data_IF_830286381602
#
_entry.id   IF_830286381602
#
_cell.length_a   1.000
_cell.length_b   1.000
_cell.length_c   1.000
_cell.angle_alpha   90.00
_cell.angle_beta   90.00
_cell.angle_gamma   90.00
#
_symmetry.space_group_name_H-M   'P 1'
#
loop_
_entity.id
_entity.type
_entity.pdbx_description
1 polymer ?
#
# COMPACT_ATOMS: atom_id res chain seq x y z
N UNK A 1 38.52 -12.77 -17.38
CA UNK A 1 38.35 -11.84 -18.04
C UNK A 1 37.69 -12.80 -19.64
N UNK A 2 38.72 -13.40 -20.20
CA UNK A 2 38.03 -13.83 -21.30
C UNK A 2 37.35 -15.59 -21.37
N UNK A 3 37.91 -15.74 -20.27
CA UNK A 3 36.97 -17.06 -20.06
C UNK A 3 35.74 -17.13 -19.72
N UNK A 4 35.03 -15.75 -19.09
CA UNK A 4 34.32 -15.72 -18.46
C UNK A 4 33.45 -14.93 -19.33
N UNK A 5 33.86 -14.08 -20.07
CA UNK A 5 32.83 -13.64 -21.04
C UNK A 5 32.49 -15.24 -22.25
N UNK A 6 33.25 -16.84 -22.06
CA UNK A 6 32.74 -17.73 -23.05
C UNK A 6 31.90 -18.25 -22.22
N UNK A 7 31.75 -17.92 -20.40
CA UNK A 7 30.63 -19.21 -19.78
C UNK A 7 29.90 -18.42 -20.41
N UNK A 8 29.50 -16.99 -20.36
CA UNK A 8 27.83 -15.86 -20.09
C UNK A 8 27.12 -16.16 -21.86
N UNK A 9 28.44 -16.35 -22.52
CA UNK A 9 27.51 -16.58 -24.47
C UNK A 9 27.07 -18.13 -24.37
N UNK A 10 27.73 -18.75 -23.78
CA UNK A 10 27.29 -20.41 -23.74
C UNK A 10 25.92 -20.21 -23.17
N UNK A 11 25.86 -19.76 -21.87
CA UNK A 11 25.25 -19.62 -20.77
C UNK A 11 23.26 -19.18 -21.26
N UNK A 12 23.71 -18.22 -22.19
CA UNK A 12 22.39 -17.49 -23.56
C UNK A 12 21.85 -18.30 -24.25
N UNK A 13 22.87 -19.12 -24.91
CA UNK A 13 22.47 -20.07 -25.87
C UNK A 13 21.73 -21.24 -25.54
N UNK A 14 21.92 -21.38 -24.39
CA UNK A 14 21.03 -22.95 -23.30
C UNK A 14 19.60 -22.37 -23.20
N UNK A 15 19.69 -20.95 -22.88
CA UNK A 15 18.51 -20.36 -22.57
C UNK A 15 17.36 -19.98 -23.42
N UNK A 16 17.79 -19.48 -24.50
CA UNK A 16 17.33 -19.75 -25.20
C UNK A 16 16.76 -21.23 -26.24
N UNK A 17 17.38 -21.80 -25.63
CA UNK A 17 16.76 -23.26 -26.59
C UNK A 17 15.60 -23.98 -25.41
N UNK A 18 15.80 -23.60 -24.54
CA UNK A 18 14.69 -24.31 -23.28
C UNK A 18 13.60 -23.28 -24.04
N UNK A 19 13.70 -21.77 -23.83
CA UNK A 19 12.32 -21.46 -24.02
C UNK A 19 11.40 -22.31 -25.50
N UNK A 20 12.08 -21.72 -26.55
CA UNK A 20 11.42 -22.69 -27.39
C UNK A 20 10.89 -24.19 -27.60
N UNK A 21 11.36 -24.87 -26.79
CA UNK A 21 11.11 -26.13 -26.21
C UNK A 21 9.62 -26.10 -25.04
N UNK A 22 9.78 -25.41 -24.32
CA UNK A 22 8.53 -25.02 -23.64
C UNK A 22 7.32 -24.37 -24.26
N UNK A 23 7.70 -23.53 -25.51
CA UNK A 23 6.91 -22.96 -26.19
C UNK A 23 5.93 -24.19 -27.10
N UNK A 24 7.27 -24.96 -27.55
CA UNK A 24 6.44 -25.70 -28.34
C UNK A 24 5.71 -27.21 -27.57
N UNK A 25 5.92 -27.56 -26.32
CA UNK A 25 5.24 -27.99 -24.93
C UNK A 25 3.95 -27.42 -25.46
N UNK A 26 4.00 -26.46 -24.62
CA UNK A 26 2.57 -25.65 -24.41
C UNK A 26 1.56 -25.55 -25.75
N UNK A 27 2.11 -25.05 -26.80
CA UNK A 27 1.44 -25.27 -28.24
C UNK A 27 0.64 -26.49 -28.55
N UNK A 28 1.58 -27.91 -28.17
CA UNK A 28 1.13 -28.96 -28.51
C UNK A 28 0.26 -29.27 -27.70
N UNK A 29 0.59 -29.02 -26.27
CA UNK A 29 -0.82 -29.36 -24.99
C UNK A 29 -1.81 -28.54 -25.24
N UNK A 30 -1.99 -27.33 -25.60
CA UNK A 30 -3.03 -26.43 -26.10
C UNK A 30 -3.88 -26.69 -26.82
N UNK A 31 -3.00 -27.36 -28.06
CA UNK A 31 -3.71 -28.45 -29.37
C UNK A 31 -4.64 -29.35 -28.96
N UNK A 32 -3.78 -29.94 -28.17
CA UNK A 32 -4.65 -31.30 -27.69
C UNK A 32 -5.87 -30.95 -26.65
N UNK A 33 -5.94 -30.08 -25.92
CA UNK A 33 -7.09 -29.93 -25.07
C UNK A 33 -8.49 -29.75 -25.89
N UNK A 34 -8.23 -28.75 -27.35
CA UNK A 34 -9.10 -28.42 -27.94
C UNK A 34 -9.78 -29.76 -28.58
N UNK A 35 -8.51 -30.71 -29.11
CA UNK A 35 -9.02 -32.20 -29.55
C UNK A 35 -10.10 -33.06 -29.10
N UNK A 36 -10.00 -33.25 -27.33
CA UNK A 36 -10.61 -33.81 -26.39
C UNK A 36 -12.27 -33.60 -25.80
N UNK A 37 -12.27 -32.19 -26.30
CA UNK A 37 -13.49 -31.49 -26.32
C UNK A 37 -14.19 -31.63 -24.58
N UNK A 38 -13.41 -31.41 -23.96
CA UNK A 38 -13.50 -30.85 -22.60
C UNK A 38 -14.12 -30.14 -22.48
N UNK A 39 -15.27 -29.86 -22.46
CA UNK A 39 -16.27 -28.76 -22.20
C UNK A 39 -15.84 -28.17 -20.83
N UNK A 40 -15.63 -26.88 -20.79
CA UNK A 40 -15.46 -26.02 -19.51
C UNK A 40 -16.43 -26.36 -18.42
N UNK A 41 -17.96 -26.80 -18.38
CA UNK A 41 -18.36 -26.89 -17.58
C UNK A 41 -18.50 -28.10 -16.70
N UNK A 42 -17.16 -29.00 -16.84
CA UNK A 42 -16.98 -30.24 -15.57
C UNK A 42 -16.11 -30.24 -14.65
N UNK A 43 -15.80 -28.79 -14.67
CA UNK A 43 -14.47 -28.35 -13.63
C UNK A 43 -14.88 -27.27 -12.71
N UNK A 44 -15.87 -27.20 -12.30
CA UNK A 44 -16.21 -26.24 -11.10
C UNK A 44 -17.90 -26.71 -10.90
N UNK A 45 -18.07 -28.05 -10.04
CA UNK A 45 -19.39 -28.62 -9.43
C UNK A 45 -19.92 -27.08 -7.87
N UNK A 46 -19.16 -26.14 -7.63
CA UNK A 46 -19.28 -25.84 -6.58
C UNK A 46 -20.18 -24.66 -6.33
N UNK A 47 -20.71 -23.82 -7.64
CA UNK A 47 -21.34 -22.53 -7.12
C UNK A 47 -22.59 -22.81 -8.85
N UNK A 48 -24.11 -23.24 -8.10
CA UNK A 48 -24.86 -22.79 -9.13
C UNK A 48 -25.93 -22.86 -8.03
N UNK A 49 -26.04 -22.58 -6.73
CA UNK A 49 -27.55 -22.58 -5.93
C UNK A 49 -28.66 -21.56 -7.01
N UNK A 50 -29.10 -21.19 -8.25
CA UNK A 50 -30.28 -20.50 -8.88
C UNK A 50 -31.49 -21.07 -8.18
N UNK A 51 -32.01 -20.90 -7.43
CA UNK A 51 -33.43 -21.12 -7.25
C UNK A 51 -34.11 -21.09 -5.82
N UNK A 52 -33.09 -21.04 -4.62
CA UNK A 52 -33.86 -20.67 -3.69
C UNK A 52 -34.38 -19.04 -2.99
N UNK A 53 -35.83 -19.35 -3.12
CA UNK A 53 -36.63 -17.95 -2.80
C UNK A 53 -36.55 -17.67 -1.18
N UNK A 54 -35.54 -17.05 -0.39
CA UNK A 54 -35.35 -16.54 0.62
C UNK A 54 -36.42 -15.65 1.40
N UNK A 55 -37.35 -15.34 0.43
CA UNK A 55 -38.94 -15.24 1.17
C UNK A 55 -39.70 -16.06 2.32
N UNK A 56 -39.09 -17.51 1.90
CA UNK A 56 -39.97 -18.48 2.39
C UNK A 56 -39.01 -19.14 4.02
N UNK A 57 -38.08 -18.08 4.13
CA UNK A 57 -37.12 -18.50 5.41
C UNK A 57 -37.83 -17.59 6.61
N UNK A 58 -38.37 -16.23 6.33
CA UNK A 58 -38.87 -15.17 7.45
C UNK A 58 -40.13 -16.42 8.50
N UNK A 59 -40.02 -16.02 9.71
CA UNK A 59 -40.88 -16.53 10.40
C UNK A 59 -42.22 -15.72 10.25
N UNK A 60 -42.99 -16.41 9.40
CA UNK A 60 -44.49 -16.05 9.02
C UNK A 60 -45.21 -15.55 9.38
N UNK A 61 -45.36 -15.24 10.60
CA UNK A 61 -46.05 -14.74 11.80
C UNK A 61 -45.21 -12.96 11.92
N UNK A 62 -43.64 -13.50 12.54
CA UNK A 62 -43.24 -11.76 12.87
C UNK A 62 -42.48 -11.13 11.55
N UNK A 63 -42.01 -12.26 10.37
CA UNK A 63 -41.29 -11.62 9.25
C UNK A 63 -40.09 -11.75 9.65
N UNK A 64 -39.33 -12.18 11.00
CA UNK A 64 -38.05 -11.93 11.76
C UNK A 64 -37.35 -13.41 10.97
N UNK A 65 -36.05 -12.84 10.58
CA UNK A 65 -34.85 -14.16 11.07
C UNK A 65 -33.80 -13.93 12.15
N UNK A 66 -33.94 -15.34 12.80
CA UNK A 66 -33.41 -15.38 13.08
C UNK A 66 -31.69 -16.29 13.36
N UNK A 67 -30.20 -16.08 13.60
CA UNK A 67 -29.26 -16.74 12.87
C UNK A 67 -29.77 -18.16 12.50
N UNK A 68 -30.27 -18.83 13.57
CA UNK A 68 -30.65 -20.15 13.10
C UNK A 68 -31.19 -20.45 11.71
N UNK A 69 -32.14 -19.55 11.32
CA UNK A 69 -32.73 -19.49 10.14
C UNK A 69 -31.77 -19.52 8.97
N UNK A 70 -30.67 -18.77 8.67
CA UNK A 70 -29.59 -18.90 8.10
C UNK A 70 -29.18 -20.16 8.12
N UNK A 71 -28.94 -20.81 9.19
CA UNK A 71 -28.08 -22.26 9.05
C UNK A 71 -28.82 -23.41 7.89
N UNK A 72 -29.50 -23.49 7.59
CA UNK A 72 -30.03 -24.75 6.97
C UNK A 72 -29.24 -24.60 5.09
N UNK A 73 -29.50 -23.19 5.03
CA UNK A 73 -28.76 -22.52 3.97
C UNK A 73 -27.18 -22.62 3.31
N UNK A 74 -26.75 -21.74 4.62
CA UNK A 74 -25.54 -21.36 4.89
C UNK A 74 -24.39 -21.64 6.29
N UNK A 75 -24.89 -23.40 6.65
CA UNK A 75 -24.13 -23.70 7.75
C UNK A 75 -22.69 -23.76 7.46
N UNK A 76 -21.84 -23.77 6.80
CA UNK A 76 -20.40 -23.24 6.24
C UNK A 76 -19.92 -21.88 6.63
N UNK A 77 -20.52 -20.94 6.23
CA UNK A 77 -20.58 -19.44 6.77
C UNK A 77 -21.08 -19.30 8.10
N UNK A 78 -22.20 -19.88 8.50
CA UNK A 78 -22.40 -19.32 10.02
C UNK A 78 -21.31 -20.35 11.23
N UNK A 79 -21.15 -21.61 10.36
CA UNK A 79 -20.22 -22.30 11.66
C UNK A 79 -19.01 -21.31 11.45
N UNK A 80 -18.46 -20.51 10.31
CA UNK A 80 -17.33 -20.08 10.43
C UNK A 80 -17.40 -18.84 11.69
N UNK A 81 -18.56 -17.76 11.12
CA UNK A 81 -18.91 -16.80 11.88
C UNK A 81 -19.46 -17.00 13.26
N UNK A 82 -19.65 -18.14 13.68
CA UNK A 82 -19.44 -18.69 15.01
C UNK A 82 -18.12 -18.65 15.63
N UNK A 83 -16.93 -18.61 14.84
CA UNK A 83 -15.93 -18.63 15.83
C UNK A 83 -15.47 -17.52 15.77
N UNK A 84 -16.19 -16.20 15.00
CA UNK A 84 -15.51 -14.65 15.40
C UNK A 84 -15.85 -13.99 16.54
N UNK A 85 -15.36 -12.96 16.74
CA UNK A 85 -15.80 -12.54 18.39
C UNK A 85 -17.04 -12.04 17.99
N UNK A 86 -17.85 -11.35 17.08
CA UNK A 86 -18.96 -11.34 16.77
C UNK A 86 -20.34 -11.92 17.60
N UNK A 87 -20.07 -13.00 17.11
CA UNK A 87 -21.04 -13.90 17.29
C UNK A 87 -20.98 -14.37 19.30
N UNK A 88 -19.71 -13.72 19.66
CA UNK A 88 -19.82 -14.53 21.54
C UNK A 88 -19.28 -13.05 22.03
N UNK A 89 -19.49 -11.89 21.69
CA UNK A 89 -19.12 -10.50 21.98
C UNK A 89 -19.62 -10.54 23.42
N UNK A 90 -21.09 -11.18 23.25
CA UNK A 90 -21.99 -10.94 24.59
C UNK A 90 -21.87 -12.76 25.26
N UNK A 91 -22.06 -13.30 26.52
CA UNK A 91 -22.09 -14.63 27.38
C UNK A 91 -23.10 -14.35 27.50
N UNK A 92 -24.27 -14.85 28.18
CA UNK A 92 -25.67 -14.69 28.77
C UNK A 92 -24.93 -15.45 30.14
N UNK A 93 -25.17 -15.38 31.12
CA UNK A 93 -25.40 -15.97 32.30
C UNK A 93 -26.32 -15.97 33.38
N UNK A 94 -26.90 -16.64 34.32
CA UNK A 94 -27.89 -16.54 35.16
C UNK A 94 -26.96 -17.18 36.61
N UNK A 95 -27.32 -16.61 37.57
CA UNK A 95 -26.91 -16.53 39.28
C UNK A 95 -28.28 -16.62 40.28
N UNK A 96 -27.79 -16.57 41.04
CA UNK A 96 -28.37 -16.62 42.32
C UNK A 96 -29.24 -14.83 42.54
N UNK A 97 -28.39 -13.61 42.12
CA UNK A 97 -29.12 -12.33 41.87
C UNK A 97 -29.74 -12.03 41.12
N UNK A 98 -29.96 -12.48 40.00
CA UNK A 98 -30.67 -12.55 38.73
C UNK A 98 -29.54 -12.89 37.44
N UNK A 99 -30.19 -12.08 36.18
CA UNK A 99 -29.25 -12.15 34.88
C UNK A 99 -28.57 -11.22 34.53
N UNK A 100 -27.29 -11.42 34.30
CA UNK A 100 -26.42 -11.08 33.46
C UNK A 100 -25.83 -11.17 32.35
N UNK A 101 -25.09 -10.31 31.92
CA UNK A 101 -24.34 -10.52 30.23
C UNK A 101 -22.95 -10.07 30.66
N UNK A 102 -21.85 -10.86 30.39
CA UNK A 102 -20.44 -11.04 30.11
C UNK A 102 -20.12 -10.33 28.64
N UNK A 103 -19.61 -8.86 28.89
CA UNK A 103 -18.75 -8.63 27.55
C UNK A 103 -17.24 -9.79 27.37
N UNK A 104 -17.43 -10.25 26.44
CA UNK A 104 -15.96 -11.17 26.13
C UNK A 104 -14.68 -10.55 26.32
N UNK A 105 -14.51 -9.37 25.63
CA UNK A 105 -13.57 -8.68 25.48
C UNK A 105 -13.02 -8.26 26.93
N UNK A 106 -13.62 -7.16 28.01
CA UNK A 106 -13.37 -6.99 28.86
C UNK A 106 -13.42 -7.68 29.95
N UNK A 107 -14.06 -8.85 30.30
CA UNK A 107 -14.78 -9.39 31.17
C UNK A 107 -15.13 -8.91 32.27
N UNK A 108 -16.10 -7.91 31.73
CA UNK A 108 -17.09 -7.18 32.58
C UNK A 108 -18.58 -7.74 32.63
N UNK A 109 -18.77 -7.66 33.85
CA UNK A 109 -20.53 -8.09 34.21
C UNK A 109 -21.06 -7.58 34.34
N UNK A 110 -22.66 -7.40 33.55
CA UNK A 110 -23.46 -6.05 33.24
C UNK A 110 -24.94 -6.78 33.76
N UNK A 111 -25.89 -6.25 34.32
CA UNK A 111 -26.98 -6.25 34.71
C UNK A 111 -27.43 -5.83 33.38
N UNK A 112 -28.29 -6.96 32.80
CA UNK A 112 -29.04 -6.81 31.46
C UNK A 112 -29.43 -5.32 30.93
N UNK A 113 -30.15 -4.68 31.98
CA UNK A 113 -30.93 -3.47 32.06
C UNK A 113 -30.17 -2.42 32.02
N UNK A 114 -28.64 -2.82 32.58
CA UNK A 114 -27.73 -1.46 32.86
C UNK A 114 -27.20 -1.47 31.24
N UNK A 115 -26.40 -2.50 30.97
CA UNK A 115 -26.31 -2.60 29.61
C UNK A 115 -26.34 -2.47 28.42
N UNK A 116 -27.97 -2.80 28.18
CA UNK A 116 -28.70 -2.25 27.07
C UNK A 116 -28.80 -0.35 27.09
N UNK A 117 -28.99 0.09 28.19
CA UNK A 117 -28.86 1.39 27.77
C UNK A 117 -27.61 2.37 28.32
N UNK A 118 -26.66 1.41 28.40
CA UNK A 118 -25.34 2.36 28.36
C UNK A 118 -24.55 1.86 27.10
N UNK A 119 -24.78 0.50 26.87
CA UNK A 119 -23.75 -0.10 25.11
C UNK A 119 -24.19 -1.05 23.92
N UNK A 120 -25.84 -1.41 24.67
CA UNK A 120 -25.99 -2.32 24.11
C UNK A 120 -26.35 -2.36 22.55
N UNK A 121 -26.30 -0.72 22.17
CA UNK A 121 -26.85 -0.78 20.72
C UNK A 121 -25.71 -1.44 19.60
N UNK A 122 -24.65 -1.72 19.63
CA UNK A 122 -23.42 -2.13 18.77
C UNK A 122 -23.13 -3.60 19.36
N UNK A 123 -23.61 -4.29 20.75
CA UNK A 123 -23.81 -5.91 20.73
C UNK A 123 -24.66 -6.86 21.22
N UNK A 124 -26.05 -5.71 20.24
CA UNK A 124 -26.72 -7.00 20.26
C UNK A 124 -27.39 -6.65 18.74
N UNK A 125 -27.89 -8.06 18.66
CA UNK A 125 -28.79 -7.22 17.26
C UNK A 125 -30.18 -7.28 17.38
N UNK A 126 -30.73 -5.91 17.24
CA UNK A 126 -32.11 -5.13 17.34
C UNK A 126 -32.77 -4.85 15.76
N UNK A 127 -33.69 -4.88 16.51
CA UNK A 127 -35.01 -4.57 14.79
C UNK A 127 -34.37 -3.50 14.42
N UNK A 128 -34.58 -3.05 12.96
CA UNK A 128 -33.75 -1.52 12.53
C UNK A 128 -35.07 -0.94 12.61
N UNK A 129 -34.47 0.74 13.28
CA UNK A 129 -35.31 1.52 13.66
C UNK A 129 -36.29 1.68 14.74
N UNK A 130 -36.08 0.23 15.65
CA UNK A 130 -36.92 0.32 16.93
C UNK A 130 -35.49 0.83 18.29
N UNK A 131 -35.75 2.22 18.22
CA UNK A 131 -35.10 2.98 19.67
C UNK A 131 -36.85 2.79 20.56
N UNK A 132 -37.39 2.15 20.01
CA UNK A 132 -39.10 2.41 21.26
C UNK A 132 -38.70 1.22 22.30
N UNK A 133 -38.10 1.13 23.55
CA UNK A 133 -38.79 0.29 24.44
C UNK A 133 -40.48 0.31 23.99
N UNK A 134 -40.56 -0.99 24.13
CA UNK A 134 -42.40 -1.31 23.86
C UNK A 134 -42.78 -0.89 24.79
N UNK A 135 -44.37 -0.77 24.90
CA UNK A 135 -45.09 -0.41 25.60
C UNK A 135 -45.21 -1.05 27.07
N UNK A 136 -44.53 -1.77 27.22
CA UNK A 136 -44.26 -2.73 28.41
C UNK A 136 -43.27 -2.15 29.09
N UNK A 137 -42.43 -1.47 28.35
CA UNK A 137 -40.65 -0.84 28.64
C UNK A 137 -39.62 -1.73 28.79
N UNK A 138 -39.91 -3.19 27.69
CA UNK A 138 -38.95 -4.11 27.40
C UNK A 138 -38.29 -4.01 26.11
N UNK A 139 -37.20 -3.95 25.94
CA UNK A 139 -36.25 -3.66 24.54
C UNK A 139 -36.49 -4.86 23.69
N UNK A 140 -36.39 -4.73 22.48
CA UNK A 140 -36.82 -5.39 21.00
C UNK A 140 -35.86 -6.11 20.81
N UNK A 141 -34.72 -6.73 22.06
CA UNK A 141 -33.42 -7.52 21.17
C UNK A 141 -34.06 -8.73 20.87
N UNK A 142 -33.71 -9.08 19.50
CA UNK A 142 -33.53 -10.21 18.86
C UNK A 142 -32.40 -11.26 19.44
N UNK A 143 -31.21 -10.96 19.68
CA UNK A 143 -29.66 -11.91 19.85
C UNK A 143 -29.34 -11.20 20.59
N UNK A 144 -28.53 -11.69 21.23
CA UNK A 144 -27.55 -11.36 22.09
C UNK A 144 -26.05 -11.64 21.53
N UNK A 145 -25.57 -10.50 21.13
CA UNK A 145 -24.21 -10.59 20.30
C UNK A 145 -24.65 -9.80 18.71
N UNK A 146 -23.13 -10.06 17.45
CA UNK A 146 -23.79 -8.92 16.80
C UNK A 146 -23.97 -10.30 15.21
N UNK A 147 -25.21 -10.96 15.50
CA UNK A 147 -25.61 -11.83 14.60
C UNK A 147 -25.64 -11.08 12.79
N UNK A 148 -25.64 -12.44 12.13
CA UNK A 148 -25.86 -12.07 10.65
C UNK A 148 -27.20 -10.81 10.70
N UNK A 149 -27.88 -10.75 11.10
CA UNK A 149 -29.22 -10.00 10.82
C UNK A 149 -28.81 -7.99 11.27
N UNK A 150 -27.07 -7.94 11.88
CA UNK A 150 -27.25 -7.29 12.32
C UNK A 150 -26.26 -6.38 10.84
N UNK A 151 -25.70 -6.96 10.09
CA UNK A 151 -24.85 -6.59 8.72
C UNK A 151 -25.95 -7.13 7.67
N UNK A 152 -26.89 -7.70 7.61
CA UNK A 152 -27.83 -8.06 6.28
C UNK A 152 -28.88 -7.78 6.41
N UNK A 153 -29.85 -6.85 5.79
CA UNK A 153 -31.17 -5.94 5.64
C UNK A 153 -32.14 -7.56 5.39
N UNK A 154 -33.06 -7.17 5.95
CA UNK A 154 -34.62 -8.32 5.62
C UNK A 154 -34.35 -8.23 3.90
N UNK A 155 -34.97 -9.26 3.38
CA UNK A 155 -35.06 -9.78 1.75
C UNK A 155 -36.34 -8.76 1.57
N UNK A 156 -35.67 -7.59 0.79
CA UNK A 156 -36.72 -7.08 0.40
C UNK A 156 -36.69 -5.30 1.02
N UNK A 157 -36.39 -4.92 1.75
CA UNK A 157 -36.44 -3.65 2.61
C UNK A 157 -35.80 -2.75 1.46
N UNK A 158 -36.09 -1.83 0.88
CA UNK A 158 -35.08 -0.54 0.49
C UNK A 158 -34.65 0.10 1.74
N UNK A 159 -32.99 0.07 1.39
CA UNK A 159 -31.91 0.46 2.52
C UNK A 159 -31.93 1.98 2.70
N UNK A 160 -32.92 2.21 3.75
CA UNK A 160 -32.92 3.72 4.11
C UNK A 160 -31.53 4.27 4.87
N UNK A 161 -30.83 5.40 4.37
CA UNK A 161 -29.97 5.73 5.04
C UNK A 161 -30.03 6.30 6.39
N UNK A 162 -29.59 6.63 7.19
CA UNK A 162 -29.43 6.99 8.73
C UNK A 162 -28.83 7.87 8.74
N UNK A 163 -29.42 8.95 8.84
CA UNK A 163 -28.87 10.36 9.32
C UNK A 163 -28.60 10.24 11.07
N UNK A 164 -27.59 10.34 11.49
CA UNK A 164 -27.58 10.86 12.84
C UNK A 164 -28.26 11.62 13.28
N UNK A 165 -29.11 11.69 14.48
CA UNK A 165 -30.06 12.61 14.90
C UNK A 165 -29.32 13.98 15.18
N UNK A 166 -28.21 13.72 15.88
CA UNK A 166 -26.95 14.64 16.59
C UNK A 166 -26.17 15.36 15.74
N UNK A 167 -25.81 14.19 14.80
CA UNK A 167 -24.74 15.02 13.57
C UNK A 167 -25.06 15.30 12.39
N UNK A 168 -26.30 14.68 12.11
CA UNK A 168 -26.52 15.25 10.62
C UNK A 168 -25.42 14.54 9.49
N UNK A 169 -24.83 13.62 9.46
CA UNK A 169 -23.51 12.97 8.90
C UNK A 169 -24.57 12.17 8.29
N UNK A 170 -24.31 11.37 7.07
CA UNK A 170 -25.01 10.27 6.34
C UNK A 170 -23.62 9.28 6.12
N UNK A 171 -23.81 8.40 6.70
CA UNK A 171 -23.20 6.75 7.90
C UNK A 171 -23.55 6.41 6.12
N UNK A 172 -22.34 6.17 5.67
CA UNK A 172 -22.10 5.08 4.55
C UNK A 172 -22.28 3.40 5.53
N UNK A 173 -23.37 2.99 4.52
CA UNK A 173 -23.97 1.84 4.80
C UNK A 173 -22.58 0.15 4.89
N UNK A 174 -21.51 0.73 5.28
CA UNK A 174 -20.54 -0.50 5.79
C UNK A 174 -20.98 -0.92 7.00
N UNK A 175 -21.18 -2.08 7.15
CA UNK A 175 -21.54 -3.07 7.90
C UNK A 175 -20.82 -2.83 9.23
N UNK A 176 -19.66 -2.32 9.77
CA UNK A 176 -18.76 -1.45 10.45
C UNK A 176 -19.17 -0.13 11.20
N UNK A 177 -19.54 0.75 10.10
CA UNK A 177 -19.49 2.04 9.98
C UNK A 177 -20.21 3.02 11.63
N UNK A 178 -21.56 1.46 11.55
CA UNK A 178 -22.14 2.06 12.96
C UNK A 178 -21.84 1.63 14.07
N UNK A 179 -20.87 0.28 14.21
CA UNK A 179 -20.35 -0.12 15.84
C UNK A 179 -18.87 0.30 15.98
N UNK A 180 -18.30 0.50 14.99
CA UNK A 180 -16.78 1.15 14.57
C UNK A 180 -16.99 2.05 15.01
N UNK A 181 -17.71 3.43 15.08
CA UNK A 181 -17.31 4.42 15.36
C UNK A 181 -16.59 4.92 15.54
N UNK A 182 -15.02 5.31 15.09
CA UNK A 182 -14.35 6.37 15.78
C UNK A 182 -14.45 7.45 16.24
N UNK A 183 -14.47 7.06 17.70
CA UNK A 183 -15.57 8.00 18.67
C UNK A 183 -14.95 9.71 18.48
N UNK A 184 -15.75 10.24 17.70
CA UNK A 184 -15.69 11.80 18.03
C UNK A 184 -14.16 12.31 17.69
N UNK A 185 -13.23 11.70 17.47
CA UNK A 185 -11.80 12.17 17.01
C UNK A 185 -10.85 11.65 16.86
N UNK A 186 -11.14 10.22 16.54
CA UNK A 186 -10.56 9.50 15.50
C UNK A 186 -10.62 9.72 13.68
N UNK A 187 -9.77 9.93 12.90
CA UNK A 187 -10.33 10.34 11.85
C UNK A 187 -10.70 8.74 11.39
N UNK A 188 -11.74 9.00 10.51
CA UNK A 188 -12.15 7.54 10.13
C UNK A 188 -11.71 7.14 8.23
N UNK A 189 -11.89 6.27 8.22
CA UNK A 189 -11.99 5.37 7.20
C UNK A 189 -12.44 6.11 5.76
N UNK A 190 -13.17 7.50 6.15
CA UNK A 190 -13.73 7.89 4.67
C UNK A 190 -12.82 9.29 4.68
N UNK A 191 -11.66 9.22 5.63
CA UNK A 191 -10.73 10.34 4.91
C UNK A 191 -8.99 9.73 4.12
N UNK A 192 -9.54 8.50 3.89
CA UNK A 192 -8.04 8.08 3.06
C UNK A 192 -8.14 7.77 1.94
N UNK A 193 -7.23 7.68 1.20
CA UNK A 193 -6.84 6.88 -0.31
C UNK A 193 -7.13 5.45 -0.69
N UNK A 194 -8.14 4.88 0.50
CA UNK A 194 -8.60 3.53 0.39
C UNK A 194 -9.99 3.98 0.37
N UNK A 195 -10.86 4.66 1.04
CA UNK A 195 -12.24 5.41 0.57
C UNK A 195 -12.45 5.96 -0.59
N UNK A 196 -11.26 6.46 -1.04
CA UNK A 196 -11.52 7.24 -2.36
C UNK A 196 -10.87 6.84 -3.10
N UNK A 197 -10.51 4.96 -3.24
CA UNK A 197 -9.13 4.60 -4.58
C UNK A 197 -10.14 4.55 -5.94
N UNK A 198 -11.26 4.26 -5.68
CA UNK A 198 -12.67 4.15 -6.86
C UNK A 198 -12.81 5.83 -7.46
N UNK A 199 -13.12 6.35 -6.87
CA UNK A 199 -13.11 7.93 -7.28
C UNK A 199 -11.95 8.65 -7.91
N UNK A 200 -11.01 8.26 -7.36
CA UNK A 200 -9.05 8.83 -7.81
C UNK A 200 -9.27 8.06 -9.03
N UNK A 201 -9.55 6.53 -9.11
CA UNK A 201 -9.62 5.75 -10.34
C UNK A 201 -10.38 6.53 -11.73
N UNK A 202 -11.62 6.71 -10.82
CA UNK A 202 -12.43 7.58 -12.16
C UNK A 202 -11.80 8.88 -12.54
N UNK A 203 -11.22 9.62 -11.66
CA UNK A 203 -10.43 10.41 -12.06
C UNK A 203 -9.27 10.79 -12.90
N UNK A 204 -8.76 9.52 -12.91
CA UNK A 204 -7.66 9.33 -14.07
C UNK A 204 -7.57 8.95 -15.36
N UNK A 205 -6.62 9.78 -16.16
CA UNK A 205 -6.97 9.19 -17.62
C UNK A 205 -6.40 8.14 -17.93
N UNK A 206 -6.66 7.13 -18.07
CA UNK A 206 -5.78 5.60 -18.40
C UNK A 206 -6.81 4.41 -18.76
N UNK A 207 -5.80 3.74 -18.91
CA UNK A 207 -6.65 2.37 -19.14
C UNK A 207 -7.21 1.70 -17.58
N UNK A 208 -8.39 1.64 -17.20
CA UNK A 208 -8.71 0.94 -15.88
C UNK A 208 -8.52 -0.32 -15.31
N UNK A 209 -8.44 -0.93 -17.05
CA UNK A 209 -8.72 -2.37 -16.12
C UNK A 209 -7.75 -3.21 -15.72
N UNK A 210 -6.04 -2.75 -15.03
CA UNK A 210 -5.06 -2.93 -14.18
C UNK A 210 -5.18 -2.93 -13.14
N UNK A 211 -5.86 -1.15 -13.16
CA UNK A 211 -5.89 -0.57 -11.59
C UNK A 211 -7.04 -1.14 -10.59
N UNK A 212 -8.02 -1.66 -11.20
CA UNK A 212 -8.87 -2.39 -10.30
C UNK A 212 -8.63 -2.86 -9.11
N UNK A 213 -7.79 -3.74 -9.68
CA UNK A 213 -7.22 -5.09 -8.56
C UNK A 213 -7.07 -4.70 -7.24
N UNK A 214 -6.29 -3.07 -7.53
CA UNK A 214 -5.83 -2.20 -6.23
C UNK A 214 -6.48 -1.34 -5.56
N UNK A 215 -7.73 -1.07 -6.21
CA UNK A 215 -8.58 0.51 -6.57
C UNK A 215 -9.81 -0.37 -6.49
N UNK A 216 -10.35 -0.86 -6.49
CA UNK A 216 -11.71 -1.39 -5.79
C UNK A 216 -11.83 -2.34 -4.97
N UNK A 217 -12.84 -2.47 -3.65
CA UNK A 217 -13.09 -3.11 -3.09
C UNK A 217 -13.20 -4.42 -3.88
N UNK A 218 -13.43 -5.84 -3.39
CA UNK A 218 -13.80 -7.04 -4.18
C UNK A 218 -15.44 -6.95 -4.32
N UNK A 219 -15.61 -7.14 -5.76
CA UNK A 219 -16.60 -7.17 -6.31
C UNK A 219 -17.07 -8.76 -6.50
N UNK A 220 -18.35 -9.32 -6.65
CA UNK A 220 -18.10 -10.89 -7.32
C UNK A 220 -18.78 -10.62 -8.53
N UNK A 221 -17.96 -10.93 -9.20
CA UNK A 221 -17.49 -10.81 -11.20
C UNK A 221 -19.28 -11.00 -11.76
N UNK A 222 -19.80 -11.11 -11.06
CA UNK A 222 -21.20 -11.19 -11.65
C UNK A 222 -22.39 -9.83 -11.31
N UNK A 223 -22.02 -9.06 -10.48
CA UNK A 223 -22.55 -7.78 -9.90
C UNK A 223 -21.30 -6.83 -10.40
N UNK A 224 -21.39 -6.03 -11.92
CA UNK A 224 -20.22 -4.59 -11.53
C UNK A 224 -20.19 -3.19 -11.02
N UNK A 225 -21.02 -3.94 -9.60
CA UNK A 225 -20.50 -2.47 -8.54
C UNK A 225 -19.35 -3.20 -8.17
N UNK A 226 -18.32 -2.37 -8.76
CA UNK A 226 -16.98 -1.82 -8.24
C UNK A 226 -17.16 -0.86 -6.85
N UNK A 227 -16.71 -1.16 -6.00
CA UNK A 227 -16.68 0.49 -4.59
C UNK A 227 -15.62 0.60 -4.47
N UNK A 228 -15.22 1.89 -3.66
CA UNK A 228 -13.99 1.92 -3.22
C UNK A 228 -13.53 0.45 -2.24
N UNK A 229 -12.42 0.97 -1.54
CA UNK A 229 -12.06 -0.32 -0.63
C UNK A 229 -12.51 0.28 0.61
N UNK A 230 -12.90 -1.35 1.15
CA UNK A 230 -13.70 -0.95 2.18
C UNK A 230 -13.50 -1.87 3.48
N UNK A 231 -14.13 -2.39 4.64
CA UNK A 231 -13.89 -3.02 5.66
C UNK A 231 -13.90 -4.61 5.08
N UNK A 232 -14.61 -5.44 4.15
CA UNK A 232 -14.86 -6.15 4.17
C UNK A 232 -13.60 -6.41 2.77
N UNK A 233 -12.99 -5.86 2.19
CA UNK A 233 -12.02 -5.94 1.36
C UNK A 233 -10.54 -6.41 2.30
N UNK A 234 -10.26 -6.14 3.65
CA UNK A 234 -8.91 -5.94 4.23
C UNK A 234 -9.50 -7.55 5.55
N UNK A 235 -11.26 -7.13 5.71
CA UNK A 235 -11.45 -8.18 6.90
C UNK A 235 -12.85 -9.78 6.17
N UNK A 236 -12.53 -10.34 6.63
CA UNK A 236 -13.64 -11.60 6.32
C UNK A 236 -14.26 -11.93 7.74
N UNK A 237 -15.88 -11.12 7.79
CA UNK A 237 -16.64 -11.24 8.44
C UNK A 237 -16.91 -12.56 8.78
N UNK A 238 -17.01 -13.40 8.03
CA UNK A 238 -17.34 -14.99 7.88
C UNK A 238 -16.72 -15.73 8.25
N UNK A 239 -15.28 -15.53 8.25
CA UNK A 239 -13.80 -16.83 8.58
C UNK A 239 -14.20 -17.62 7.63
N UNK A 240 -14.49 -17.83 5.93
CA UNK A 240 -15.13 -18.67 5.11
C UNK A 240 -14.08 -19.75 4.98
N UNK A 241 -13.09 -19.62 4.88
CA UNK A 241 -11.71 -20.44 4.89
C UNK A 241 -11.36 -21.05 5.99
N UNK A 242 -12.20 -20.95 6.79
CA UNK A 242 -11.61 -21.76 8.58
C UNK A 242 -10.68 -21.36 8.76
N UNK A 243 -9.74 -20.53 8.14
CA UNK A 243 -8.42 -20.11 8.87
C UNK A 243 -8.89 -19.21 9.55
N UNK A 244 -8.67 -18.49 10.59
CA UNK A 244 -8.81 -17.41 11.58
C UNK A 244 -7.56 -16.32 11.71
N UNK A 245 -7.48 -15.50 10.63
CA UNK A 245 -6.15 -14.87 11.01
C UNK A 245 -6.04 -13.95 12.11
N UNK A 246 -5.73 -13.36 13.03
CA UNK A 246 -5.31 -12.31 13.87
C UNK A 246 -6.29 -10.80 12.95
N UNK A 247 -7.53 -10.76 14.18
CA UNK A 247 -8.30 -9.89 13.69
C UNK A 247 -9.52 -9.57 12.48
N UNK A 248 -9.89 -11.14 12.23
CA UNK A 248 -10.19 -11.40 11.17
C UNK A 248 -9.94 -11.09 9.99
N UNK A 249 -8.47 -10.87 9.84
CA UNK A 249 -7.77 -10.11 8.22
C UNK A 249 -8.33 -11.56 7.31
N UNK A 250 -7.70 -11.18 6.37
CA UNK A 250 -8.09 -12.31 5.06
C UNK A 250 -6.59 -12.57 4.58
N UNK A 251 -5.50 -12.16 5.47
CA UNK A 251 -4.16 -12.48 5.34
C UNK A 251 -3.44 -13.20 6.90
N UNK A 252 -2.61 -13.21 6.24
CA UNK A 252 -1.82 -13.84 7.67
C UNK A 252 -0.73 -12.82 7.96
N UNK A 253 -0.93 -11.65 8.56
CA UNK A 253 -0.42 -10.85 9.06
C UNK A 253 -0.60 -9.45 7.92
N UNK A 254 -0.35 -8.52 8.32
CA UNK A 254 -0.25 -7.22 7.47
C UNK A 254 0.70 -6.84 6.39
N UNK A 255 2.00 -7.20 6.28
CA UNK A 255 2.95 -7.62 5.49
C UNK A 255 2.18 -8.10 4.25
N UNK A 256 1.51 -9.32 4.63
CA UNK A 256 1.03 -10.28 2.91
C UNK A 256 -0.54 -9.64 2.61
N UNK A 257 -1.15 -9.13 3.67
CA UNK A 257 -2.38 -8.01 3.53
C UNK A 257 -1.91 -7.20 2.22
N UNK A 258 -1.44 -6.01 3.31
CA UNK A 258 -0.93 -5.01 2.15
C UNK A 258 -0.26 -5.52 0.93
N UNK A 259 0.02 -5.99 1.30
CA UNK A 259 1.50 -6.67 -0.32
C UNK A 259 0.42 -7.13 -1.27
N UNK A 260 -0.76 -7.71 -1.23
CA UNK A 260 -1.61 -7.64 -2.31
C UNK A 260 -2.24 -6.71 -3.22
N UNK A 261 -1.70 -5.36 -2.61
CA UNK A 261 -1.83 -4.21 -3.56
C UNK A 261 -0.49 -3.29 -3.51
N UNK A 262 0.14 -3.25 -2.44
CA UNK A 262 1.89 -2.71 -2.58
C UNK A 262 2.91 -3.39 -2.83
N UNK A 263 2.52 -4.48 -3.33
CA UNK A 263 3.47 -5.59 -3.96
C UNK A 263 5.17 -4.89 -4.21
N UNK A 264 5.11 -4.31 -5.22
CA UNK A 264 6.30 -3.49 -5.07
C UNK A 264 7.17 -2.93 -3.87
N UNK A 265 6.34 -2.54 -3.29
CA UNK A 265 6.74 -2.20 -1.78
C UNK A 265 7.26 -3.46 -1.06
N UNK A 266 6.59 -3.97 -0.67
CA UNK A 266 7.01 -5.17 0.14
C UNK A 266 7.98 -5.62 -0.55
N UNK A 267 8.14 -5.65 -2.01
CA UNK A 267 8.97 -6.69 -2.73
C UNK A 267 10.33 -5.93 -2.56
N UNK A 268 10.03 -4.38 -2.46
CA UNK A 268 11.57 -3.29 -1.99
C UNK A 268 12.08 -3.94 -0.63
N UNK A 269 11.33 -4.13 0.12
CA UNK A 269 10.96 -4.16 1.95
C UNK A 269 12.04 -5.32 2.17
N UNK A 270 11.32 -6.65 1.29
CA UNK A 270 11.50 -7.98 1.68
C UNK A 270 13.09 -8.50 1.25
N UNK A 271 13.71 -7.54 0.36
CA UNK A 271 15.00 -7.54 -0.58
C UNK A 271 16.16 -7.95 1.11
N UNK A 272 16.36 -9.16 0.88
CA UNK A 272 17.07 -9.82 2.39
C UNK A 272 17.93 -9.21 1.46
N UNK A 273 19.04 -8.91 0.79
CA UNK A 273 20.00 -8.08 0.42
C UNK A 273 20.62 -7.25 1.13
N UNK A 274 19.66 -6.19 1.90
CA UNK A 274 19.41 -5.53 2.89
C UNK A 274 18.83 -5.63 3.08
N UNK A 275 19.29 -6.19 4.89
CA UNK A 275 18.38 -6.15 6.09
C UNK A 275 18.04 -4.34 6.30
N UNK A 276 16.45 -4.69 6.43
CA UNK A 276 15.87 -3.13 6.50
C UNK A 276 15.68 -3.11 8.39
N UNK A 277 16.06 -1.71 9.15
CA UNK A 277 15.82 -1.69 10.27
C UNK A 277 14.69 -2.47 10.82
N UNK A 278 13.28 -1.58 10.14
CA UNK A 278 11.99 -2.04 10.71
C UNK A 278 11.55 -3.27 9.72
N UNK A 279 12.06 -4.04 8.61
CA UNK A 279 11.39 -5.10 7.96
C UNK A 279 11.87 -6.11 9.23
N UNK A 280 12.92 -6.66 9.82
CA UNK A 280 12.74 -7.43 10.66
C UNK A 280 12.19 -7.85 12.05
N UNK A 281 11.64 -6.40 12.44
CA UNK A 281 10.80 -6.55 13.77
C UNK A 281 9.60 -6.03 13.65
N UNK A 282 9.42 -5.29 12.31
CA UNK A 282 8.07 -4.83 12.99
C UNK A 282 6.94 -4.87 11.38
N UNK A 283 5.59 -4.46 11.67
CA UNK A 283 4.34 -4.98 10.45
C UNK A 283 4.18 -3.71 9.71
N UNK A 284 3.17 -3.98 8.32
CA UNK A 284 3.14 -2.18 7.60
C UNK A 284 2.64 -1.53 9.12
N UNK A 285 1.27 -2.03 9.40
CA UNK A 285 0.48 -1.89 10.85
C UNK A 285 1.38 -0.97 12.13
N UNK A 286 2.62 -1.30 11.96
CA UNK A 286 3.62 -0.59 13.58
C UNK A 286 3.20 0.79 13.23
N UNK A 287 3.53 1.60 11.73
CA UNK A 287 3.51 2.94 11.84
C UNK A 287 2.49 3.50 10.93
N UNK A 288 1.68 2.65 10.02
CA UNK A 288 0.74 3.37 9.14
C UNK A 288 -0.88 3.15 9.76
N UNK A 289 -0.81 1.94 10.76
CA UNK A 289 -1.84 1.60 11.52
C UNK A 289 -2.07 1.67 12.80
N UNK A 290 -0.52 2.65 13.43
CA UNK A 290 -0.19 3.05 14.72
C UNK A 290 -1.38 2.81 15.93
N UNK A 291 -0.78 2.74 16.95
CA UNK A 291 -1.92 2.53 17.72
C UNK A 291 -2.41 4.17 18.53
N UNK A 292 -3.73 4.47 18.46
CA UNK A 292 -3.70 6.03 19.00
C UNK A 292 -4.41 5.94 20.42
N UNK A 293 -2.98 6.15 21.23
CA UNK A 293 -3.72 6.10 22.61
C UNK A 293 -4.34 7.41 23.32
N UNK A 294 -4.63 8.29 22.62
CA UNK A 294 -5.01 9.60 22.98
C UNK A 294 -6.40 9.15 23.70
N UNK A 295 -6.61 8.64 24.27
CA UNK A 295 -7.61 8.62 25.45
C UNK A 295 -7.15 7.67 26.40
N UNK A 296 -6.76 8.17 27.54
CA UNK A 296 -5.75 7.00 28.34
C UNK A 296 -7.05 6.40 29.65
N UNK A 297 -8.05 6.48 29.12
CA UNK A 297 -9.10 6.22 29.81
C UNK A 297 -10.20 4.44 29.65
N UNK A 298 -9.91 4.38 28.14
CA UNK A 298 -10.47 3.23 27.73
C UNK A 298 -9.56 2.39 26.99
N UNK A 299 -8.95 0.97 27.87
CA UNK A 299 -8.24 0.19 27.75
C UNK A 299 -8.87 -0.79 26.64
N UNK A 300 -8.95 -0.66 25.46
CA UNK A 300 -9.71 -1.21 24.03
C UNK A 300 -8.89 -0.24 22.99
N UNK A 301 -7.66 -1.57 22.46
CA UNK A 301 -6.83 -0.59 21.74
C UNK A 301 -7.02 -0.78 19.85
N UNK A 302 -7.64 0.10 19.57
CA UNK A 302 -7.92 0.33 18.07
C UNK A 302 -6.81 0.78 17.31
N UNK A 303 -6.93 -0.06 16.34
CA UNK A 303 -6.00 0.22 15.06
C UNK A 303 -6.02 1.88 14.14
N UNK A 304 -5.30 2.26 14.07
CA UNK A 304 -5.56 3.63 13.03
C UNK A 304 -5.92 3.03 12.24
N UNK A 305 -7.76 3.26 10.99
CA UNK A 305 -7.89 2.98 9.95
C UNK A 305 -7.54 3.84 9.34
N UNK A 306 -7.03 5.61 9.32
CA UNK A 306 -7.09 6.20 7.95
C UNK A 306 -5.74 6.16 7.26
N UNK A 307 -5.03 5.15 7.92
CA UNK A 307 -3.37 4.40 7.33
C UNK A 307 -2.63 5.90 7.38
N UNK A 308 -3.03 7.47 7.28
CA UNK A 308 -1.93 8.40 7.39
C UNK A 308 -0.84 8.64 8.39
N UNK A 309 0.34 8.87 8.08
CA UNK A 309 1.47 8.92 9.35
C UNK A 309 1.39 9.88 10.15
N UNK A 310 1.27 10.10 11.23
CA UNK A 310 1.07 10.95 12.14
C UNK A 310 2.60 10.77 12.55
N UNK A 311 3.68 11.39 12.35
CA UNK A 311 4.71 10.66 12.74
C UNK A 311 5.55 10.99 14.14
N UNK A 312 4.95 11.84 15.27
CA UNK A 312 5.08 12.35 16.09
C UNK A 312 4.55 10.60 17.13
N UNK A 313 3.46 10.71 16.50
CA UNK A 313 2.61 9.62 17.03
C UNK A 313 3.38 8.11 16.59
N UNK A 314 3.31 7.61 15.67
CA UNK A 314 3.63 6.18 14.60
C UNK A 314 4.84 6.07 15.05
N UNK A 315 6.40 6.83 15.59
CA UNK A 315 7.18 7.36 15.81
C UNK A 315 7.24 6.57 18.10
N UNK A 316 6.35 7.59 18.87
CA UNK A 316 6.32 7.38 19.70
C UNK A 316 5.01 6.61 20.80
N UNK A 317 4.58 6.32 19.71
CA UNK A 317 3.34 5.84 20.76
C UNK A 317 3.11 4.27 20.84
N UNK A 318 4.06 3.68 19.74
CA UNK A 318 4.02 1.87 20.55
C UNK A 318 5.57 1.94 21.32
N UNK A 319 5.03 2.47 22.82
CA UNK A 319 5.50 2.01 24.17
C UNK A 319 6.69 1.01 23.81
N UNK A 320 8.10 1.98 23.88
CA UNK A 320 9.27 1.01 23.76
C UNK A 320 9.80 0.90 22.02
N UNK A 321 9.82 1.87 21.11
CA UNK A 321 10.48 1.58 20.06
C UNK A 321 11.34 3.18 20.22
N UNK A 322 10.56 4.15 19.95
CA UNK A 322 11.60 5.32 20.31
C UNK A 322 10.65 6.13 21.22
N UNK A 323 10.32 6.21 22.13
CA UNK A 323 9.77 7.65 23.41
C UNK A 323 10.55 8.12 23.88
N UNK A 324 10.16 9.57 23.88
CA UNK A 324 10.99 10.36 24.01
C UNK A 324 12.18 10.63 22.74
N UNK A 325 12.77 10.10 21.91
CA UNK A 325 13.37 10.30 20.22
C UNK A 325 12.24 10.96 19.49
N UNK A 326 11.12 10.89 19.63
CA UNK A 326 10.37 11.46 18.28
C UNK A 326 11.26 12.17 17.40
N UNK A 327 11.30 13.82 18.09
CA UNK A 327 12.00 14.54 17.20
C UNK A 327 13.24 14.26 16.40
N UNK A 328 13.88 13.69 17.49
CA UNK A 328 15.37 13.42 16.76
C UNK A 328 15.06 12.27 14.98
N UNK A 329 13.94 11.06 15.49
CA UNK A 329 14.03 10.15 14.81
C UNK A 329 12.88 10.90 13.36
N UNK A 330 12.55 11.77 13.44
CA UNK A 330 11.46 12.20 12.74
C UNK A 330 12.85 13.15 11.76
N UNK A 331 14.00 13.65 12.35
CA UNK A 331 14.82 14.74 11.70
C UNK A 331 15.87 13.45 11.30
N UNK A 332 15.80 12.29 11.73
CA UNK A 332 16.87 10.89 11.24
C UNK A 332 16.15 10.65 9.87
N UNK A 333 14.54 10.31 9.46
CA UNK A 333 13.74 10.13 8.92
C UNK A 333 13.48 11.33 7.28
N UNK A 334 13.70 12.63 8.01
CA UNK A 334 14.03 13.54 6.87
C UNK A 334 14.79 13.79 6.17
N UNK A 335 16.47 13.28 7.33
CA UNK A 335 17.63 13.20 6.21
C UNK A 335 17.97 12.04 5.76
N UNK A 336 17.48 10.89 5.83
CA UNK A 336 17.13 9.75 4.66
C UNK A 336 16.47 9.92 3.53
N UNK A 337 15.38 10.43 3.51
CA UNK A 337 14.34 11.17 2.48
C UNK A 337 15.00 12.55 1.38
N UNK A 338 16.02 13.09 2.38
CA UNK A 338 16.73 14.46 2.17
C UNK A 338 17.80 13.56 0.86
N UNK A 339 18.56 12.65 1.55
CA UNK A 339 19.79 12.40 0.93
C UNK A 339 19.12 11.67 -0.60
N UNK A 340 18.19 10.96 -0.11
CA UNK A 340 17.77 10.17 -1.29
C UNK A 340 17.12 11.05 -2.38
N UNK A 341 16.57 12.24 -2.05
CA UNK A 341 16.09 13.49 -3.21
C UNK A 341 17.12 13.48 -3.81
N UNK A 342 18.16 13.71 -3.24
CA UNK A 342 19.71 14.48 -3.60
C UNK A 342 20.43 13.53 -4.76
N UNK A 343 20.29 12.39 -4.50
CA UNK A 343 20.83 11.01 -5.27
C UNK A 343 19.06 11.17 -6.36
N UNK A 344 18.02 10.84 -5.97
CA UNK A 344 17.18 11.07 -7.55
C UNK A 344 17.67 12.03 -8.64
N UNK A 345 17.66 13.10 -8.09
CA UNK A 345 17.39 14.53 -8.63
C UNK A 345 19.39 14.52 -9.29
N UNK A 346 20.18 13.79 -9.10
CA UNK A 346 21.26 13.23 -9.68
C UNK A 346 20.92 12.65 -10.69
N UNK A 347 21.02 11.56 -10.54
CA UNK A 347 20.22 11.07 -11.23
C UNK A 347 19.48 11.16 -12.74
N UNK A 348 18.47 11.73 -12.39
CA UNK A 348 17.66 12.79 -13.41
C UNK A 348 18.87 13.45 -14.09
N UNK A 349 19.15 14.29 -13.47
CA UNK A 349 20.44 15.47 -14.40
C UNK A 349 21.53 14.39 -14.89
N UNK A 350 22.59 13.20 -14.74
CA UNK A 350 22.84 12.88 -15.16
C UNK A 350 22.40 11.56 -16.50
N UNK A 351 20.81 11.37 -16.17
CA UNK A 351 20.09 10.28 -17.28
C UNK A 351 20.02 11.76 -18.54
N UNK A 352 19.69 12.76 -18.56
CA UNK A 352 19.51 13.91 -19.42
C UNK A 352 20.59 14.14 -20.31
N UNK A 353 21.72 14.21 -19.20
CA UNK A 353 23.26 14.65 -19.78
C UNK A 353 23.93 13.63 -20.99
N UNK A 354 23.50 12.26 -20.52
CA UNK A 354 23.60 11.24 -21.15
C UNK A 354 23.08 10.55 -22.55
N UNK A 355 21.19 11.07 -22.37
CA UNK A 355 20.65 11.17 -23.49
C UNK A 355 20.90 11.75 -24.22
N UNK A 356 21.34 13.31 -24.10
CA UNK A 356 21.96 14.09 -24.69
C UNK A 356 23.13 13.43 -25.78
N UNK A 357 23.68 13.59 -24.94
CA UNK A 357 25.73 13.09 -25.84
C UNK A 357 25.03 11.54 -26.63
N UNK A 358 23.93 10.54 -26.42
CA UNK A 358 23.64 9.52 -27.19
C UNK A 358 23.17 10.45 -28.42
N UNK A 359 22.19 10.92 -28.35
CA UNK A 359 21.96 11.88 -29.83
C UNK A 359 22.93 12.74 -30.13
N UNK A 360 23.78 13.40 -30.33
CA UNK A 360 25.10 13.86 -30.56
C UNK A 360 25.94 12.78 -31.27
N UNK A 361 26.50 11.31 -30.12
CA UNK A 361 27.39 10.39 -31.13
C UNK A 361 26.46 10.00 -31.92
N UNK A 362 24.95 9.70 -32.09
CA UNK A 362 24.43 9.41 -33.31
C UNK A 362 24.24 10.30 -34.79
N UNK A 363 24.45 11.76 -34.41
CA UNK A 363 24.56 12.33 -35.59
C UNK A 363 26.17 12.26 -36.34
N UNK A 364 26.91 11.65 -35.51
CA UNK A 364 28.39 11.87 -35.99
C UNK A 364 28.40 10.41 -36.99
N UNK A 365 29.03 10.99 -38.43
CA UNK A 365 28.97 10.47 -39.52
C UNK A 365 29.62 9.20 -39.46
N UNK A 366 29.29 8.12 -39.61
CA UNK A 366 30.21 6.49 -39.40
C UNK A 366 30.38 6.16 -38.26
N UNK A 367 29.56 6.96 -37.26
CA UNK A 367 29.39 6.09 -35.51
C UNK A 367 29.44 4.54 -35.34
N UNK A 368 30.13 4.22 -34.09
CA UNK A 368 30.33 2.39 -34.07
C UNK A 368 28.74 2.08 -33.39
N UNK A 369 27.99 2.21 -34.42
CA UNK A 369 26.14 1.62 -33.87
C UNK A 369 26.05 0.65 -32.60
N UNK A 370 27.22 -0.44 -32.78
CA UNK A 370 27.49 -0.87 -31.45
C UNK A 370 27.56 -0.77 -30.21
N UNK A 371 28.67 0.57 -30.34
CA UNK A 371 29.08 1.14 -28.84
C UNK A 371 27.56 1.90 -28.54
N UNK A 372 26.53 2.66 -29.37
CA UNK A 372 25.75 3.22 -28.84
C UNK A 372 24.72 2.50 -28.54
N UNK A 373 24.47 1.26 -29.30
CA UNK A 373 23.65 0.35 -28.71
C UNK A 373 23.77 0.02 -27.20
N UNK A 374 25.30 -0.50 -27.11
CA UNK A 374 25.51 -1.26 -25.39
C UNK A 374 25.64 0.61 -24.66
N UNK A 375 25.41 1.47 -25.01
CA UNK A 375 25.71 2.82 -24.02
C UNK A 375 23.70 2.70 -23.79
N UNK A 376 22.82 2.55 -24.72
CA UNK A 376 21.46 2.59 -24.24
C UNK A 376 20.99 1.29 -24.06
N UNK A 377 21.45 0.34 -23.74
CA UNK A 377 20.93 -0.82 -22.90
C UNK A 377 21.41 -0.35 -21.66
N UNK A 378 22.81 0.03 -20.90
CA UNK A 378 23.04 0.52 -19.94
C UNK A 378 22.36 1.91 -19.23
N UNK A 379 21.45 2.86 -19.94
CA UNK A 379 20.04 3.09 -20.18
C UNK A 379 18.94 2.70 -19.27
N UNK A 380 18.63 1.97 -19.93
CA UNK A 380 17.52 0.78 -19.66
C UNK A 380 18.11 -0.10 -18.26
N UNK A 381 19.15 -0.39 -18.19
CA UNK A 381 19.38 -1.13 -16.84
C UNK A 381 19.61 -0.14 -15.75
N UNK A 382 20.08 0.96 -15.80
CA UNK A 382 20.09 2.39 -15.04
C UNK A 382 18.37 2.94 -14.51
N UNK A 383 17.85 2.67 -15.47
CA UNK A 383 16.29 2.93 -15.50
C UNK A 383 15.90 2.08 -14.53
N UNK A 384 15.80 0.98 -14.70
CA UNK A 384 15.26 -0.48 -13.73
C UNK A 384 15.72 -0.24 -12.59
N UNK A 385 17.24 -0.18 -12.19
CA UNK A 385 17.53 0.22 -10.72
C UNK A 385 16.90 1.58 -9.85
N UNK A 386 16.71 2.65 -11.05
CA UNK A 386 16.06 3.61 -10.46
C UNK A 386 14.49 3.96 -10.55
N UNK A 387 13.78 3.06 -11.15
CA UNK A 387 12.40 2.48 -10.37
C UNK A 387 12.08 2.40 -9.85
N UNK A 388 12.73 1.06 -8.89
CA UNK A 388 12.23 0.87 -7.64
C UNK A 388 12.08 1.71 -6.60
N UNK A 389 13.34 2.61 -6.89
CA UNK A 389 13.54 4.02 -5.53
C UNK A 389 12.52 4.99 -5.76
N UNK A 390 12.28 5.50 -6.66
CA UNK A 390 11.23 6.62 -7.43
C UNK A 390 10.43 6.33 -7.63
N UNK A 391 9.14 4.86 -7.81
CA UNK A 391 7.94 4.58 -7.61
C UNK A 391 7.31 4.53 -6.31
N UNK A 392 8.84 4.28 -5.24
CA UNK A 392 8.40 3.80 -3.91
C UNK A 392 7.83 5.70 -3.13
N UNK A 393 6.83 5.51 -2.47
CA UNK A 393 6.43 6.61 -2.12
C UNK A 393 6.97 7.12 -0.58
N UNK A 394 7.95 6.28 0.07
CA UNK A 394 8.36 6.25 1.62
C UNK A 394 9.90 7.58 1.00
N UNK A 395 9.98 7.19 -0.26
CA UNK A 395 11.24 8.47 -1.03
C UNK A 395 12.55 7.74 -0.07
N UNK A 396 12.37 6.43 0.04
CA UNK A 396 13.62 5.31 0.26
C UNK A 396 13.64 5.54 2.22
N UNK A 397 12.37 5.80 2.44
CA UNK A 397 13.20 5.81 4.25
C UNK A 397 12.65 4.49 4.95
N UNK A 398 11.71 3.29 3.59
CA UNK A 398 11.37 1.97 3.91
C UNK A 398 13.05 1.53 4.32
N UNK A 399 13.92 1.67 3.01
CA UNK A 399 14.87 0.90 2.85
C UNK A 399 16.13 2.14 2.53
N UNK A 400 16.57 2.75 2.90
CA UNK A 400 17.31 3.75 2.86
C UNK A 400 18.57 2.76 2.34
N UNK A 401 19.25 2.30 2.90
CA UNK A 401 20.72 1.75 2.11
C UNK A 401 20.52 1.31 1.23
N UNK A 402 19.06 0.10 0.96
CA UNK A 402 18.96 0.19 -0.34
C UNK A 402 18.55 0.89 -1.45
N UNK A 403 17.98 1.81 -0.93
CA UNK A 403 17.59 2.79 -2.08
C UNK A 403 18.64 3.70 -2.42
N UNK A 404 19.64 4.07 -1.54
CA UNK A 404 20.88 4.94 -1.60
C UNK A 404 21.83 3.76 -2.98
N UNK A 405 22.13 2.63 -2.63
CA UNK A 405 22.51 1.71 -3.21
C UNK A 405 22.52 1.31 -4.83
N UNK A 406 21.02 1.36 -4.89
CA UNK A 406 20.03 1.13 -5.97
C UNK A 406 20.19 2.31 -6.84
N UNK A 407 20.44 3.75 -6.82
CA UNK A 407 20.68 4.57 -6.88
C UNK A 407 22.00 5.28 -7.41
N UNK A 408 23.11 4.64 -6.78
CA UNK A 408 24.59 4.77 -7.08
C UNK A 408 24.74 3.95 -8.16
N UNK A 409 24.47 2.93 -7.94
CA UNK A 409 24.42 1.69 -9.28
C UNK A 409 24.09 2.07 -10.32
N UNK A 410 22.56 2.90 -10.41
CA UNK A 410 21.96 4.01 -11.70
C UNK A 410 23.29 4.85 -12.02
N UNK A 411 23.55 5.47 -11.23
CA UNK A 411 24.60 6.59 -11.47
C UNK A 411 25.77 6.35 -12.06
N UNK A 412 26.33 4.87 -11.48
CA UNK A 412 27.23 4.40 -11.79
C UNK A 412 27.19 3.83 -13.48
N UNK A 413 26.15 3.37 -13.85
CA UNK A 413 25.32 2.71 -15.29
C UNK A 413 25.53 3.93 -16.27
N UNK A 414 25.08 5.10 -15.66
CA UNK A 414 24.99 6.26 -16.66
C UNK A 414 26.30 6.80 -16.67
N UNK A 415 27.25 7.13 -16.41
CA UNK A 415 28.91 7.04 -16.05
C UNK A 415 29.17 6.31 -17.10
N UNK A 416 28.99 4.76 -16.88
CA UNK A 416 29.62 4.15 -17.73
C UNK A 416 29.31 4.20 -19.38
N UNK A 417 27.86 4.45 -19.60
CA UNK A 417 27.53 4.78 -20.69
C UNK A 417 28.04 6.28 -21.27
N UNK A 418 28.50 7.08 -20.50
CA UNK A 418 28.70 8.65 -20.86
C UNK A 418 30.19 8.61 -21.41
N UNK A 419 31.36 6.85 -21.01
CA UNK A 419 32.40 6.97 -21.09
C UNK A 419 32.45 6.34 -22.47
N UNK A 420 32.00 5.59 -22.79
CA UNK A 420 30.86 5.04 -23.91
C UNK A 420 30.81 5.73 -25.42
N UNK A 421 30.03 6.78 -25.13
CA UNK A 421 29.31 7.98 -26.06
C UNK A 421 30.41 8.84 -26.31
N UNK A 422 30.87 9.67 -25.16
CA UNK A 422 32.37 10.27 -25.08
C UNK A 422 33.57 9.74 -26.09
N UNK A 423 33.50 8.71 -26.24
CA UNK A 423 34.58 8.38 -26.27
C UNK A 423 34.12 7.82 -28.32
N UNK A 424 33.01 8.27 -28.74
CA UNK A 424 32.75 8.36 -29.70
C UNK A 424 32.66 9.28 -30.51
N UNK A 425 32.68 10.24 -29.79
CA UNK A 425 32.33 12.34 -30.39
C UNK A 425 33.57 12.55 -30.35
N UNK A 426 33.88 12.97 -32.02
CA UNK A 426 35.61 13.59 -32.50
C UNK A 426 36.05 14.99 -31.12
N UNK A 427 36.60 15.21 -30.57
CA UNK A 427 37.26 16.27 -30.22
C UNK A 427 36.92 17.41 -31.08
N UNK A 428 36.07 18.52 -30.78
CA UNK A 428 35.81 19.48 -32.27
C UNK A 428 37.64 19.98 -32.08
N UNK A 429 38.14 19.67 -33.60
CA UNK A 429 38.90 19.87 -33.86
C UNK A 429 39.80 21.36 -33.36
N UNK A 430 40.24 21.81 -32.75
CA UNK A 430 40.41 22.81 -31.82
C UNK A 430 41.68 23.15 -33.18
N UNK A 431 40.68 24.51 -33.77
CA UNK A 431 41.40 24.86 -35.05
C UNK A 431 42.10 25.84 -34.84
N UNK A 432 43.31 25.48 -34.03
CA UNK A 432 44.73 26.32 -33.50
C UNK A 432 44.85 27.91 -34.89
N UNK A 433 44.02 28.85 -34.31
CA UNK A 433 43.84 29.29 -34.95
C UNK A 433 45.64 30.48 -35.00
N UNK A 434 46.17 29.73 -35.62
CA UNK A 434 47.63 30.58 -35.21
C UNK A 434 47.31 31.79 -35.61
N UNK A 435 46.75 32.72 -35.07
CA UNK A 435 47.02 34.49 -34.72
C UNK A 435 48.47 34.67 -34.68
N UNK A 436 49.53 34.67 -35.67
CA UNK A 436 50.06 35.29 -36.39
C UNK A 436 49.98 36.96 -36.08
N UNK A 437 50.62 36.88 -34.40
CA UNK A 437 50.95 38.26 -33.75
C UNK A 437 51.77 39.14 -34.03
N UNK A 438 51.10 40.15 -35.56
CA UNK A 438 52.15 41.31 -35.93
C UNK A 438 52.20 41.88 -34.66
N UNK A 439 53.45 42.00 -34.01
CA UNK A 439 54.02 43.15 -33.42
C UNK A 439 53.50 44.06 -34.10
N UNK A 440 52.35 45.10 -33.81
CA UNK A 440 52.26 46.59 -33.94
C UNK A 440 52.43 47.15 -32.83
N UNK A 441 53.72 47.75 -32.66
CA UNK A 441 54.50 48.68 -31.70
C UNK A 441 53.60 49.91 -31.71
N UNK A 442 52.57 50.04 -30.62
CA UNK A 442 51.83 50.90 -30.58
C UNK A 442 51.94 51.75 -29.07
N UNK A 443 52.19 53.54 -29.07
CA UNK A 443 52.92 53.70 -27.93
C UNK A 443 51.73 54.11 -27.19
N UNK A 444 51.96 53.53 -25.68
CA UNK A 444 51.33 54.16 -24.46
C UNK A 444 51.06 55.33 -24.68
N UNK A 445 49.51 56.20 -24.60
CA UNK A 445 49.30 57.69 -24.11
C UNK A 445 48.48 57.68 -23.06
N UNK A 446 48.82 57.83 -22.11
CA UNK A 446 48.31 57.52 -20.69
C UNK A 446 47.43 58.84 -20.32
N UNK A 447 45.67 58.09 -19.92
CA UNK A 447 44.66 59.31 -19.71
C UNK A 447 44.40 58.36 -18.72
N UNK A 448 44.34 59.00 -17.12
CA UNK A 448 43.58 58.89 -15.59
C UNK A 448 42.14 59.60 -16.25
N UNK A 449 41.24 58.09 -15.54
CA UNK A 449 39.86 58.95 -15.65
C UNK A 449 39.13 58.19 -14.66
N UNK A 450 38.35 58.78 -13.41
CA UNK A 450 38.25 58.13 -12.29
C UNK A 450 36.78 57.87 -12.25
N UNK A 451 36.43 56.38 -11.20
CA UNK A 451 35.03 56.98 -10.38
C UNK A 451 34.07 55.96 -11.19
N UNK A 452 32.82 54.97 -10.41
CA UNK A 452 33.33 54.22 -9.22
C UNK A 452 32.45 53.04 -8.89
N UNK A 453 32.81 52.44 -7.57
CA UNK A 453 32.48 51.40 -7.41
C UNK A 453 31.02 51.31 -7.08
N UNK A 454 30.51 50.05 -7.39
CA UNK A 454 29.32 49.51 -6.50
C UNK A 454 29.72 47.98 -6.32
N UNK A 455 30.12 47.93 -5.29
CA UNK A 455 29.79 46.84 -4.72
C UNK A 455 28.81 45.92 -4.54
N UNK A 456 28.91 44.47 -4.94
CA UNK A 456 28.14 43.52 -4.42
C UNK A 456 28.57 42.48 -3.90
N UNK A 457 28.85 41.86 -2.68
CA UNK A 457 29.66 41.02 -1.69
C UNK A 457 28.73 40.06 -1.91
N UNK A 458 30.30 38.73 -2.85
CA UNK A 458 30.33 37.92 -3.00
C UNK A 458 30.70 36.83 -1.43
N UNK A 459 29.96 36.21 -0.70
CA UNK A 459 29.96 35.25 0.00
C UNK A 459 29.63 33.93 -0.37
N UNK A 460 30.34 32.82 -0.74
CA UNK A 460 30.29 31.65 -0.51
C UNK A 460 31.72 31.45 -0.79
N UNK A 461 31.98 31.04 0.49
CA UNK A 461 33.52 30.27 0.54
C UNK A 461 32.72 28.77 1.32
N UNK A 462 32.59 27.95 0.53
CA UNK A 462 32.74 26.12 1.48
C UNK A 462 33.85 25.88 0.88
N UNK A 463 34.38 26.00 2.19
CA UNK A 463 35.57 24.88 2.81
C UNK A 463 35.45 23.70 3.13
N UNK A 464 35.54 22.99 2.39
CA UNK A 464 35.61 21.17 2.20
C UNK A 464 36.71 20.86 3.39
N UNK A 465 36.41 20.97 5.19
CA UNK A 465 36.77 20.55 5.42
C UNK A 465 36.58 18.93 5.74
N UNK A 466 37.14 17.97 5.71
CA UNK A 466 37.19 16.61 5.53
C UNK A 466 37.19 16.05 7.18
N UNK A 467 36.09 15.94 7.68
CA UNK A 467 36.09 14.83 8.93
C UNK A 467 35.92 13.26 8.74
N UNK A 468 37.35 12.80 8.81
CA UNK A 468 37.28 11.62 9.36
C UNK A 468 36.99 10.98 10.03
N UNK A 469 35.58 10.76 9.85
CA UNK A 469 34.91 9.68 11.33
C UNK A 469 35.05 8.31 11.08
N UNK A 470 36.39 7.36 11.32
CA UNK A 470 36.27 5.93 11.84
C UNK A 470 35.73 5.78 12.15
N UNK A 471 34.52 4.81 11.48
CA UNK A 471 33.43 3.38 11.56
C UNK A 471 33.82 2.38 11.78
N UNK A 472 34.27 2.04 13.24
CA UNK A 472 34.96 0.86 13.74
C UNK A 472 33.54 -0.06 14.18
N UNK A 473 33.53 -1.05 12.91
CA UNK A 473 32.85 -2.26 13.05
C UNK A 473 33.30 -3.18 14.46
N UNK A 474 32.29 -3.48 14.87
CA UNK A 474 31.92 -4.64 15.57
C UNK A 474 30.49 -5.46 15.40
#
# INVERSE_FOLDING_TARGET
MNEEKEVLVRQSKWNGRRIILFYWFAIVFLGSSAAVGISSTLLNPKYSVEGYDHSAIADPVTGEYHPDDCVPCHQAEVDGWNLTKHSYILQYYTNATGTYIRHTTSGDDYNVTEFINDGGCCHVTQRYNDTSVNASGEWNVWDIGVSCGACHEEPGAEATYFTDPGTGFPFEKTCSGRCHIPGSRGKTWVQTGHSESFDDLLAATGDFDYCMHCMAGESTYEDLSFGNIDCVTCHDPHNEDGVRYEHELRKNGTVELCGTCHGDVVEFLTDTTFATPHAIIDDCTTCHGYYWDGNDTVGEASILHNWTLVLEDACGNQTGCHEGEEAARIAWMEAIQGDTEALIASYGTQLENVSGRIAEAKAVEGVNMTLIGDAEDLLDEAADLAHDVTGEPSTGFHNGDLAEDKLKLALAKLDEAYGIVDALIPEPETTTTTTTTTEETTTEEETTSSAPAIGVLGLIGILSLAVLFTRKRR
#
